data_IF_882490070579
#
_entry.id   IF_882490070579
#
_cell.length_a   1.000
_cell.length_b   1.000
_cell.length_c   1.000
_cell.angle_alpha   90.00
_cell.angle_beta   90.00
_cell.angle_gamma   90.00
#
_symmetry.space_group_name_H-M   'P 1'
#
loop_
_entity.id
_entity.type
_entity.pdbx_description
1 polymer ?
#
# COMPACT_ATOMS: atom_id res chain seq x y z
N UNK A 1 -11.71 19.84 4.07
CA UNK A 1 -11.13 18.77 4.65
C UNK A 1 -10.97 17.77 3.31
N UNK A 2 -10.07 17.12 2.83
CA UNK A 2 -9.76 16.46 1.86
C UNK A 2 -10.21 14.98 2.51
N UNK A 3 -11.52 14.07 1.55
CA UNK A 3 -12.10 12.94 2.11
C UNK A 3 -10.86 11.96 2.01
N UNK A 4 -11.33 10.80 3.00
CA UNK A 4 -10.20 9.68 2.62
C UNK A 4 -9.48 9.01 1.48
N UNK A 5 -10.72 9.33 0.63
CA UNK A 5 -10.35 8.68 -0.80
C UNK A 5 -9.64 9.39 -1.57
N UNK A 6 -9.92 11.13 -1.08
CA UNK A 6 -8.65 11.64 -1.56
C UNK A 6 -7.18 11.86 -1.54
N UNK A 7 -6.88 11.64 -0.12
CA UNK A 7 -5.73 11.15 0.05
C UNK A 7 -5.26 9.90 -0.13
N UNK A 8 -5.97 8.25 -0.10
CA UNK A 8 -5.39 7.47 -0.81
C UNK A 8 -4.85 7.54 -2.45
N UNK A 9 -5.63 8.34 -3.12
CA UNK A 9 -5.25 8.56 -4.65
C UNK A 9 -4.50 9.28 -4.60
N UNK A 10 -3.65 10.30 -3.84
CA UNK A 10 -2.70 11.06 -4.13
C UNK A 10 -1.42 9.78 -3.67
N UNK A 11 -1.52 8.97 -2.76
CA UNK A 11 -0.44 8.26 -1.83
C UNK A 11 -0.29 7.25 -3.08
N UNK A 12 -1.27 6.53 -4.10
CA UNK A 12 -1.59 5.67 -4.67
C UNK A 12 -0.62 6.71 -6.55
N UNK A 13 -0.86 7.62 -6.56
CA UNK A 13 -0.18 8.67 -7.50
C UNK A 13 1.09 8.98 -7.74
N UNK A 14 1.16 9.16 -6.23
CA UNK A 14 2.86 9.46 -5.89
C UNK A 14 3.89 7.98 -5.82
N UNK A 15 3.05 6.90 -5.34
CA UNK A 15 3.85 5.73 -5.66
C UNK A 15 3.96 4.82 -7.00
N UNK A 16 3.32 5.49 -7.87
CA UNK A 16 3.46 4.91 -9.28
C UNK A 16 4.25 5.64 -9.67
N UNK A 17 4.41 7.29 -9.74
CA UNK A 17 5.63 7.97 -10.38
C UNK A 17 6.96 7.34 -9.89
N UNK A 18 7.32 7.00 -8.54
CA UNK A 18 8.59 6.04 -8.11
C UNK A 18 8.25 4.84 -8.19
N UNK A 19 7.52 4.05 -9.09
CA UNK A 19 7.13 2.94 -9.81
C UNK A 19 7.51 1.81 -8.78
N UNK A 20 6.44 1.91 -8.06
CA UNK A 20 5.76 0.67 -6.86
C UNK A 20 3.74 1.16 -7.30
N UNK A 21 3.34 0.14 -7.06
CA UNK A 21 1.78 0.07 -6.46
C UNK A 21 1.48 -0.19 -4.87
N UNK A 22 0.56 0.68 -4.94
CA UNK A 22 -0.06 0.76 -3.17
C UNK A 22 -1.00 -0.25 -3.35
N UNK A 23 -1.00 -1.02 -2.31
CA UNK A 23 -2.04 -2.23 -1.90
C UNK A 23 -2.80 -1.87 -0.86
N UNK A 24 -3.60 -2.08 -0.31
CA UNK A 24 -4.68 -2.23 0.98
C UNK A 24 -4.70 -4.11 1.81
N UNK A 25 -4.39 -3.52 2.89
CA UNK A 25 -4.88 -5.56 3.13
C UNK A 25 -6.59 -5.56 2.93
N UNK A 26 -6.34 -6.59 2.99
CA UNK A 26 -8.23 -7.10 2.51
C UNK A 26 -8.93 -7.40 3.76
N UNK A 27 -7.68 -7.52 4.82
CA UNK A 27 -9.28 -8.38 5.97
C UNK A 27 -9.61 -7.20 6.77
N UNK A 28 -10.91 -7.50 7.50
CA UNK A 28 -11.87 -7.37 7.42
C UNK A 28 -12.14 -7.27 9.07
N UNK A 29 -11.37 -8.02 9.77
CA UNK A 29 -11.39 -8.06 11.29
C UNK A 29 -10.77 -6.95 11.68
N UNK A 30 -11.37 -5.94 12.23
CA UNK A 30 -10.87 -5.02 13.22
C UNK A 30 -9.62 -5.26 13.62
N UNK A 31 -9.91 -6.48 14.72
CA UNK A 31 -8.31 -6.77 15.40
C UNK A 31 -7.25 -7.69 14.73
N UNK A 32 -7.18 -7.89 13.93
CA UNK A 32 -6.35 -8.10 12.53
C UNK A 32 -4.84 -6.75 12.55
N UNK A 33 -3.56 -7.94 12.95
CA UNK A 33 -2.50 -6.60 12.76
C UNK A 33 -2.42 -6.03 11.28
N UNK A 34 -2.94 -6.44 10.25
CA UNK A 34 -2.76 -6.18 9.09
C UNK A 34 -4.14 -5.22 8.53
N UNK A 35 -5.44 -4.88 9.86
CA UNK A 35 -6.19 -4.06 9.46
C UNK A 35 -6.00 -2.58 9.10
N UNK A 36 -6.46 -2.00 7.60
CA UNK A 36 -6.43 -0.59 7.31
C UNK A 36 -4.80 -0.66 6.90
N UNK A 37 -3.96 -1.48 6.75
CA UNK A 37 -2.39 -1.35 6.48
C UNK A 37 -2.27 -1.12 5.30
N UNK A 38 -1.07 -0.75 4.68
CA UNK A 38 -1.09 -0.95 2.96
C UNK A 38 0.51 -1.40 2.84
N UNK A 39 0.83 -1.60 1.47
CA UNK A 39 2.07 -1.95 1.41
C UNK A 39 2.50 -1.38 0.13
N UNK A 40 3.27 -1.12 -0.25
CA UNK A 40 4.19 -0.44 -1.66
C UNK A 40 4.63 -1.72 -2.40
N UNK A 41 4.30 -1.96 -3.23
CA UNK A 41 5.09 -3.23 -4.35
C UNK A 41 5.63 -2.84 -5.36
N UNK A 42 6.36 -3.50 -6.30
CA UNK A 42 7.41 -2.91 -7.42
C UNK A 42 5.83 -3.22 -8.35
N UNK A 43 5.74 -1.97 -9.03
CA UNK A 43 4.84 -1.93 -10.66
C UNK A 43 5.38 -3.06 -11.98
N UNK A 44 5.64 -4.40 -11.42
CA UNK A 44 6.05 -5.05 -12.42
C UNK A 44 4.29 -5.41 -12.78
N UNK A 45 4.46 -6.60 -13.76
CA UNK A 45 3.32 -7.27 -14.67
C UNK A 45 2.56 -8.11 -13.50
N UNK A 46 3.38 -9.25 -12.82
CA UNK A 46 2.89 -9.90 -12.09
C UNK A 46 2.53 -9.43 -11.15
N UNK A 47 2.70 -7.85 -10.73
CA UNK A 47 1.93 -7.75 -9.10
C UNK A 47 0.53 -6.01 -9.52
N UNK A 48 0.22 -6.21 -10.72
CA UNK A 48 -0.91 -5.40 -11.23
C UNK A 48 -1.62 -6.40 -11.49
N UNK A 49 -1.68 -7.72 -11.03
CA UNK A 49 -3.10 -9.18 -11.04
C UNK A 49 -3.67 -8.41 -10.12
N UNK A 50 -4.61 -9.00 -9.81
CA UNK A 50 -5.82 -9.45 -8.85
C UNK A 50 -4.90 -10.62 -7.72
N UNK A 51 -4.76 -10.68 -6.18
CA UNK A 51 -4.21 -11.72 -5.91
C UNK A 51 -2.71 -11.81 -6.09
N UNK A 52 -1.93 -11.11 -6.47
CA UNK A 52 -0.41 -10.77 -6.30
C UNK A 52 0.12 -11.80 -5.49
N UNK A 53 0.97 -12.26 -5.32
CA UNK A 53 1.48 -12.94 -4.44
C UNK A 53 2.78 -11.96 -3.77
N UNK A 54 3.46 -11.33 -4.23
CA UNK A 54 3.64 -10.31 -3.78
C UNK A 54 3.30 -9.85 -2.59
N UNK A 55 2.18 -8.53 -2.66
CA UNK A 55 1.33 -8.35 -1.45
C UNK A 55 1.18 -9.21 -0.49
N UNK A 56 0.79 -10.25 -0.44
CA UNK A 56 0.54 -10.90 0.21
C UNK A 56 1.49 -11.53 1.12
N UNK A 57 2.71 -11.54 0.19
CA UNK A 57 3.73 -11.88 1.03
C UNK A 57 4.50 -10.76 1.77
N UNK A 58 4.16 -9.51 1.60
CA UNK A 58 4.68 -8.39 2.41
C UNK A 58 3.70 -8.36 3.20
N UNK A 59 2.56 -8.59 3.68
CA UNK A 59 1.49 -8.62 4.90
C UNK A 59 2.25 -10.01 5.76
N UNK A 60 2.21 -11.13 4.76
CA UNK A 60 2.73 -11.61 5.90
C UNK A 60 4.33 -12.14 6.52
N UNK A 61 5.01 -11.22 5.87
CA UNK A 61 6.08 -10.80 6.66
C UNK A 61 5.86 -9.78 7.47
N UNK A 62 5.11 -8.73 8.07
CA UNK A 62 4.78 -7.66 8.56
C UNK A 62 5.18 -6.55 8.12
N UNK A 63 5.55 -6.30 6.60
CA UNK A 63 5.74 -5.11 6.07
C UNK A 63 4.68 -3.90 5.69
N UNK A 64 3.59 -4.49 6.52
CA UNK A 64 2.07 -3.69 6.18
C UNK A 64 2.55 -2.52 7.01
N UNK A 65 2.30 -1.38 6.53
CA UNK A 65 2.36 0.11 7.84
C UNK A 65 0.70 1.08 7.34
N UNK A 66 0.60 1.89 8.01
CA UNK A 66 -0.30 2.70 7.74
C UNK A 66 0.17 3.71 6.62
N UNK A 67 -1.41 4.31 6.26
CA UNK A 67 -1.03 5.35 5.09
C UNK A 67 0.06 6.33 4.93
N UNK A 68 -0.05 6.96 6.14
CA UNK A 68 1.02 7.71 6.71
C UNK A 68 2.16 7.25 6.70
N UNK A 69 2.51 6.33 7.09
CA UNK A 69 4.09 5.64 6.87
C UNK A 69 4.62 5.56 5.76
N UNK A 70 3.57 4.95 4.78
CA UNK A 70 3.80 4.98 3.12
C UNK A 70 3.53 6.75 2.73
N UNK A 71 3.19 7.32 3.28
CA UNK A 71 3.42 9.08 2.76
C UNK A 71 5.04 9.43 3.04
N UNK A 72 5.36 8.86 3.84
CA UNK A 72 6.77 9.31 4.50
C UNK A 72 7.83 8.56 3.63
N UNK A 73 7.57 7.20 3.24
CA UNK A 73 8.53 6.34 2.80
C UNK A 73 8.61 7.11 1.10
N UNK A 74 7.26 7.48 0.82
CA UNK A 74 7.43 7.96 -1.06
C UNK A 74 8.20 9.10 -0.27
N UNK A 75 7.73 10.22 0.44
CA UNK A 75 8.72 11.57 0.33
C UNK A 75 10.06 11.36 1.03
N UNK A 76 10.95 10.15 1.05
CA UNK A 76 12.17 9.93 1.16
C UNK A 76 12.47 9.38 0.17
N UNK A 77 11.94 8.71 -0.79
CA UNK A 77 12.54 8.44 -2.34
C UNK A 77 12.48 9.73 -3.68
N UNK A 78 12.22 10.85 -2.95
CA UNK A 78 11.62 11.91 -3.80
C UNK A 78 13.67 12.34 -4.19
#
# INVERSE_FOLDING_TARGET
MPTPHSREDRVRRAAKREGYLLRKSRTRTVDADDYGMYVLVSDTAGNRRPGAQEPISAFRRGDGQPLDGIEQELHALR
#
